data_IF_265328352315
#
_entry.id   IF_265328352315
#
_cell.length_a   1.000
_cell.length_b   1.000
_cell.length_c   1.000
_cell.angle_alpha   90.00
_cell.angle_beta   90.00
_cell.angle_gamma   90.00
#
_symmetry.space_group_name_H-M   'P 1'
#
loop_
_entity.id
_entity.type
_entity.pdbx_description
1 polymer ?
#
# COMPACT_ATOMS: atom_id res chain seq x y z
N UNK A 1 43.82 5.29 39.73
CA UNK A 1 42.57 6.21 39.38
C UNK A 1 42.44 6.18 38.48
N UNK A 2 41.36 5.31 37.81
CA UNK A 2 40.16 5.44 36.52
C UNK A 2 39.13 6.65 36.87
N UNK A 3 39.07 7.65 36.35
CA UNK A 3 37.96 8.40 36.40
C UNK A 3 36.56 7.84 35.72
N UNK A 4 35.81 7.54 36.47
CA UNK A 4 34.16 6.78 35.88
C UNK A 4 33.72 7.70 35.14
N UNK A 5 33.88 7.79 33.75
CA UNK A 5 33.04 8.71 32.43
C UNK A 5 31.71 8.13 32.28
N UNK A 6 31.21 6.99 33.58
CA UNK A 6 30.33 6.42 33.02
C UNK A 6 29.53 7.21 34.35
N UNK A 7 29.62 7.72 35.52
CA UNK A 7 29.04 8.87 36.31
C UNK A 7 28.50 10.03 35.81
N UNK A 8 28.87 10.48 34.94
CA UNK A 8 28.50 12.03 34.76
C UNK A 8 27.88 11.58 33.17
N UNK A 9 27.71 10.52 32.38
CA UNK A 9 26.82 10.31 31.25
C UNK A 9 25.87 10.21 32.11
N UNK A 10 25.56 9.38 33.41
CA UNK A 10 24.08 9.15 33.80
C UNK A 10 23.16 10.86 34.53
N UNK A 11 24.54 11.73 35.02
CA UNK A 11 23.78 12.93 35.68
C UNK A 11 23.45 13.74 34.93
N UNK A 12 23.79 13.57 33.55
CA UNK A 12 23.89 14.47 32.23
C UNK A 12 22.52 13.43 31.76
N UNK A 13 22.16 12.92 31.64
CA UNK A 13 20.46 12.05 31.09
C UNK A 13 19.49 12.72 32.30
N UNK A 14 20.13 12.60 33.79
CA UNK A 14 19.06 12.62 34.79
C UNK A 14 19.14 14.48 34.40
N UNK A 15 19.91 15.63 34.54
CA UNK A 15 19.47 17.05 34.24
C UNK A 15 18.64 17.10 32.55
N UNK A 16 18.98 16.31 31.92
CA UNK A 16 18.17 16.62 30.99
C UNK A 16 16.54 15.86 31.11
N UNK A 17 16.67 15.32 31.90
CA UNK A 17 15.07 14.56 31.97
C UNK A 17 13.96 15.96 33.40
N UNK A 18 15.19 15.94 33.76
CA UNK A 18 15.04 17.26 34.82
C UNK A 18 14.15 18.45 33.95
N UNK A 19 14.88 19.23 32.64
CA UNK A 19 14.71 19.97 31.80
C UNK A 19 13.35 19.53 31.01
N UNK A 20 13.20 18.60 30.54
CA UNK A 20 12.04 17.87 29.77
C UNK A 20 11.00 18.05 30.64
N UNK A 21 10.79 17.98 32.13
CA UNK A 21 9.53 17.98 33.00
C UNK A 21 9.10 19.55 33.34
N UNK A 22 9.51 20.70 32.97
CA UNK A 22 9.35 22.04 32.99
C UNK A 22 8.47 22.40 31.66
N UNK A 23 8.20 21.78 30.54
CA UNK A 23 7.76 21.82 29.31
C UNK A 23 5.84 21.69 29.83
N UNK A 24 5.55 23.16 30.19
CA UNK A 24 3.79 23.03 30.05
C UNK A 24 3.50 23.21 29.05
N UNK A 25 2.42 22.30 28.36
CA UNK A 25 1.65 21.84 27.36
C UNK A 25 0.44 23.14 27.57
N UNK A 26 0.65 23.71 26.56
CA UNK A 26 -0.49 24.96 26.00
C UNK A 26 -0.81 23.95 25.55
N UNK A 27 -2.48 24.16 26.14
CA UNK A 27 -3.53 23.14 25.51
C UNK A 27 -4.30 23.99 24.43
N UNK A 28 -4.12 23.34 23.31
CA UNK A 28 -4.18 24.58 22.11
C UNK A 28 -5.50 23.36 21.54
N UNK A 29 -6.51 23.87 21.71
CA UNK A 29 -7.89 22.91 21.12
C UNK A 29 -7.89 22.49 19.98
N UNK A 30 -7.75 21.16 19.96
CA UNK A 30 -7.55 20.02 18.56
C UNK A 30 -9.16 20.52 18.36
N UNK A 31 -9.84 20.88 16.80
CA UNK A 31 -11.31 20.43 16.32
C UNK A 31 -10.54 19.08 15.69
N UNK A 32 -11.60 17.85 15.36
CA UNK A 32 -11.41 16.43 14.93
C UNK A 32 -11.80 17.22 13.85
N UNK A 33 -11.07 17.17 12.41
CA UNK A 33 -11.28 16.78 11.22
C UNK A 33 -11.31 15.15 10.93
N UNK A 34 -11.93 14.92 10.32
CA UNK A 34 -12.42 13.45 9.80
C UNK A 34 -11.26 12.14 9.08
N UNK A 35 -10.33 12.64 9.36
CA UNK A 35 -9.53 11.92 8.10
C UNK A 35 -7.80 11.64 8.61
N UNK A 36 -8.12 11.07 10.58
CA UNK A 36 -6.92 10.17 10.84
C UNK A 36 -5.47 10.28 10.62
N UNK A 37 -4.99 11.77 9.89
CA UNK A 37 -3.76 11.85 9.61
C UNK A 37 -3.17 12.47 11.07
N UNK A 38 -2.50 11.84 11.51
CA UNK A 38 -1.45 12.66 12.40
C UNK A 38 -0.30 12.82 11.53
N UNK A 39 0.24 14.36 11.39
CA UNK A 39 1.19 15.38 11.18
C UNK A 39 1.87 15.03 12.15
N UNK A 40 3.09 14.20 12.28
CA UNK A 40 4.27 15.11 13.01
C UNK A 40 5.24 15.76 11.91
N UNK A 41 5.22 17.56 12.52
CA UNK A 41 5.89 18.45 12.08
C UNK A 41 7.34 17.95 12.48
N UNK A 42 8.03 17.79 12.27
CA UNK A 42 9.77 18.04 12.44
C UNK A 42 9.88 18.26 10.99
N UNK A 43 10.70 19.29 10.75
CA UNK A 43 10.92 19.99 9.46
C UNK A 43 12.83 19.84 9.99
N UNK A 44 13.37 18.35 9.87
CA UNK A 44 14.82 18.59 9.53
C UNK A 44 14.64 17.94 8.35
N UNK A 45 15.66 18.90 7.55
CA UNK A 45 15.65 18.16 6.17
C UNK A 45 16.80 16.75 6.75
N UNK A 46 15.80 15.76 5.60
CA UNK A 46 16.19 14.09 5.65
C UNK A 46 16.53 14.20 3.96
N UNK A 47 17.41 13.16 4.38
CA UNK A 47 18.28 13.24 3.05
C UNK A 47 16.88 12.19 2.10
N UNK A 48 17.39 11.62 1.04
CA UNK A 48 16.26 11.22 -0.39
C UNK A 48 16.77 9.78 -0.32
N UNK A 49 17.37 8.98 0.81
CA UNK A 49 17.38 7.69 1.11
C UNK A 49 16.76 7.46 2.61
N UNK A 50 16.90 8.48 3.76
CA UNK A 50 15.87 8.25 4.73
C UNK A 50 14.15 8.54 4.06
N UNK A 51 13.69 9.59 3.27
CA UNK A 51 12.86 9.82 3.16
C UNK A 51 12.08 8.58 2.68
N UNK A 52 12.72 7.85 1.49
CA UNK A 52 12.51 6.43 0.78
C UNK A 52 11.66 5.57 1.84
N UNK A 53 12.99 5.22 2.82
CA UNK A 53 12.80 4.30 3.93
C UNK A 53 11.50 4.58 4.62
N UNK A 54 11.60 5.98 5.06
CA UNK A 54 10.60 6.44 6.11
C UNK A 54 8.77 5.55 5.31
N UNK A 55 8.69 6.20 3.86
CA UNK A 55 7.74 5.75 2.98
C UNK A 55 7.50 4.38 3.15
N UNK A 56 8.41 3.69 2.81
CA UNK A 56 8.32 2.11 3.04
C UNK A 56 7.69 2.04 4.31
N UNK A 57 7.95 2.12 4.85
CA UNK A 57 8.08 2.10 6.61
C UNK A 57 6.58 2.50 6.93
N UNK A 58 6.27 3.49 6.52
CA UNK A 58 4.85 3.49 6.33
C UNK A 58 3.51 2.48 5.60
N UNK A 59 3.99 2.85 4.49
CA UNK A 59 3.42 1.72 3.88
C UNK A 59 2.72 0.63 4.61
N UNK A 60 4.00 -0.38 4.66
CA UNK A 60 3.80 -1.56 5.38
C UNK A 60 3.27 -1.21 6.71
N UNK A 61 3.39 -0.35 7.48
CA UNK A 61 2.02 -0.40 8.53
C UNK A 61 0.72 0.15 8.31
N UNK A 62 0.94 0.70 6.84
CA UNK A 62 -0.71 0.83 6.47
C UNK A 62 -1.33 -0.47 5.82
N UNK A 63 -0.37 -1.11 5.67
CA UNK A 63 -0.65 -2.67 4.77
C UNK A 63 -0.97 -3.91 5.69
N UNK A 64 0.07 -3.87 7.32
CA UNK A 64 -0.45 -4.33 8.40
C UNK A 64 -1.68 -3.91 9.01
N UNK A 65 -1.55 -2.75 8.88
CA UNK A 65 -3.74 -2.03 10.24
C UNK A 65 -4.19 -2.27 9.00
N UNK A 66 -4.53 -2.39 7.82
CA UNK A 66 -5.73 -2.68 7.33
C UNK A 66 -6.29 -3.98 7.02
N UNK A 67 -7.40 -3.82 7.33
CA UNK A 67 -8.01 -5.31 7.44
C UNK A 67 -9.09 -5.88 6.37
N UNK A 68 -9.84 -4.03 5.63
CA UNK A 68 -10.78 -3.78 4.92
C UNK A 68 -10.46 -2.74 3.51
N UNK A 69 -10.93 -2.76 2.38
CA UNK A 69 -11.18 -1.63 1.64
C UNK A 69 -11.08 -0.63 2.02
N UNK A 70 -10.54 0.49 1.37
CA UNK A 70 -10.65 2.08 1.47
C UNK A 70 -11.84 2.27 0.86
N UNK A 71 -12.90 2.74 1.37
CA UNK A 71 -14.24 3.27 0.68
C UNK A 71 -13.99 4.79 0.42
N UNK A 72 -14.25 4.84 -1.41
CA UNK A 72 -13.97 6.26 -2.31
C UNK A 72 -15.40 6.44 -3.04
N UNK A 73 -15.24 7.95 -2.93
CA UNK A 73 -16.44 8.37 -3.60
C UNK A 73 -16.20 8.88 -4.79
N UNK A 74 -14.94 9.46 -5.04
CA UNK A 74 -14.30 10.03 -6.27
C UNK A 74 -14.71 8.83 -7.59
N UNK A 75 -15.03 8.88 -8.71
CA UNK A 75 -14.53 8.54 -9.72
C UNK A 75 -13.65 8.11 -10.32
N UNK A 76 -13.15 7.08 -10.70
CA UNK A 76 -11.83 6.63 -11.58
C UNK A 76 -11.74 7.09 -12.83
N UNK A 77 -10.72 8.20 -12.91
CA UNK A 77 -10.61 8.66 -14.51
C UNK A 77 -9.70 7.89 -15.20
N UNK A 78 -10.17 7.75 -17.05
CA UNK A 78 -9.24 6.79 -17.69
C UNK A 78 -8.77 7.25 -18.56
N UNK A 79 -7.52 7.17 -18.98
CA UNK A 79 -6.51 7.64 -20.23
C UNK A 79 -5.96 6.45 -20.85
N UNK A 80 -6.86 6.18 -22.14
CA UNK A 80 -6.71 5.03 -22.62
C UNK A 80 -5.75 5.37 -23.98
N UNK A 81 -4.93 4.34 -24.03
CA UNK A 81 -4.09 4.39 -25.36
C UNK A 81 -4.73 4.51 -26.29
N UNK A 82 -5.84 3.70 -26.69
CA UNK A 82 -7.03 4.32 -27.91
C UNK A 82 -7.83 5.02 -27.88
N UNK A 83 -8.15 6.32 -28.00
CA UNK A 83 -9.30 6.95 -27.72
C UNK A 83 -10.95 6.30 -28.05
N UNK A 84 -10.15 5.38 -29.60
CA UNK A 84 -11.67 5.22 -29.73
C UNK A 84 -12.29 3.68 -29.38
N UNK A 85 -11.55 3.05 -28.07
CA UNK A 85 -11.78 1.72 -27.83
C UNK A 85 -12.71 1.85 -26.59
N UNK A 86 -14.02 0.74 -26.50
CA UNK A 86 -14.95 0.70 -25.96
C UNK A 86 -14.81 0.97 -24.12
N UNK A 87 -14.77 1.87 -23.39
CA UNK A 87 -14.33 1.35 -21.88
C UNK A 87 -15.14 0.57 -21.45
N UNK A 88 -14.82 -0.56 -21.06
CA UNK A 88 -15.09 -2.13 -20.08
C UNK A 88 -14.97 -1.96 -18.68
N UNK A 89 -16.07 -1.48 -18.24
CA UNK A 89 -15.98 -1.55 -16.64
C UNK A 89 -16.88 -2.94 -16.36
N UNK A 90 -16.12 -3.46 -15.37
CA UNK A 90 -17.17 -4.56 -15.01
C UNK A 90 -17.50 -4.40 -13.56
N UNK A 91 -18.63 -4.96 -13.39
CA UNK A 91 -19.36 -5.30 -11.84
C UNK A 91 -19.26 -6.72 -11.19
N UNK A 92 -18.36 -7.52 -11.80
CA UNK A 92 -18.56 -8.93 -10.72
C UNK A 92 -17.32 -9.62 -11.36
N UNK A 93 -16.50 -10.70 -10.51
CA UNK A 93 -15.92 -10.91 -11.09
C UNK A 93 -15.97 -12.41 -11.95
N UNK A 94 -17.28 -12.88 -12.29
CA UNK A 94 -17.91 -13.58 -13.01
C UNK A 94 -18.12 -13.19 -14.51
N UNK A 95 -17.63 -12.03 -14.40
CA UNK A 95 -17.72 -11.17 -15.70
C UNK A 95 -16.54 -11.33 -16.67
N UNK A 96 -15.14 -11.49 -15.91
CA UNK A 96 -13.70 -11.23 -16.08
C UNK A 96 -13.52 -12.81 -16.64
N UNK A 97 -14.51 -13.88 -16.82
CA UNK A 97 -13.80 -15.31 -17.36
C UNK A 97 -12.57 -15.85 -16.99
N UNK A 98 -12.30 -15.72 -15.78
CA UNK A 98 -10.97 -16.24 -15.07
C UNK A 98 -11.41 -17.68 -15.16
N UNK A 99 -10.07 -18.43 -14.91
CA UNK A 99 -10.16 -19.81 -14.60
C UNK A 99 -10.98 -20.21 -13.39
N UNK A 100 -11.33 -21.24 -13.51
CA UNK A 100 -12.38 -21.79 -12.47
C UNK A 100 -11.71 -22.02 -10.78
N UNK A 101 -10.48 -22.15 -11.20
CA UNK A 101 -9.50 -22.42 -9.57
C UNK A 101 -9.12 -20.89 -8.90
N UNK A 102 -9.04 -20.05 -10.29
CA UNK A 102 -8.97 -18.89 -9.79
C UNK A 102 -10.14 -17.79 -9.25
N UNK A 103 -11.09 -18.02 -10.24
CA UNK A 103 -12.26 -17.64 -9.24
C UNK A 103 -12.75 -18.00 -8.12
N UNK A 104 -12.60 -19.48 -7.90
CA UNK A 104 -12.40 -20.06 -6.66
C UNK A 104 -11.54 -19.62 -5.64
N UNK A 105 -10.54 -19.48 -5.74
CA UNK A 105 -9.79 -18.61 -4.89
C UNK A 105 -9.65 -16.90 -4.33
N UNK A 106 -10.25 -16.24 -5.22
CA UNK A 106 -10.81 -14.95 -5.15
C UNK A 106 -12.06 -14.89 -4.16
N UNK A 107 -12.90 -15.66 -4.19
CA UNK A 107 -13.79 -15.88 -3.41
C UNK A 107 -13.53 -16.51 -1.73
N UNK A 108 -12.73 -17.59 -1.83
CA UNK A 108 -11.90 -18.20 -0.66
C UNK A 108 -11.62 -16.72 0.12
N UNK A 109 -11.14 -16.11 -0.49
CA UNK A 109 -10.34 -14.70 -0.12
C UNK A 109 -11.24 -13.62 0.65
N UNK A 110 -12.79 -13.95 0.77
CA UNK A 110 -14.07 -13.07 0.99
C UNK A 110 -14.42 -12.03 0.08
N UNK A 111 -13.44 -12.22 -1.58
CA UNK A 111 -13.51 -10.90 -2.62
C UNK A 111 -15.18 -11.28 -3.00
N UNK A 112 -15.59 -10.66 -2.67
CA UNK A 112 -17.42 -10.67 -3.30
C UNK A 112 -17.37 -9.71 -4.42
N UNK A 113 -16.83 -8.93 -4.90
CA UNK A 113 -16.59 -8.02 -6.05
C UNK A 113 -16.01 -7.77 -5.92
N UNK A 114 -15.34 -6.70 -7.11
CA UNK A 114 -14.56 -6.20 -7.83
C UNK A 114 -14.28 -4.50 -6.93
N UNK A 115 -13.28 -4.20 -6.50
CA UNK A 115 -13.16 -2.96 -6.31
C UNK A 115 -13.53 -1.81 -6.81
N UNK A 116 -13.54 -0.55 -6.78
CA UNK A 116 -13.56 0.60 -7.70
C UNK A 116 -12.63 0.75 -8.37
N UNK A 117 -11.25 0.18 -8.57
CA UNK A 117 -10.37 0.41 -8.83
C UNK A 117 -9.85 -0.71 -9.93
N UNK A 118 -10.07 -1.93 -9.27
CA UNK A 118 -10.28 -3.45 -10.23
C UNK A 118 -11.39 -3.26 -11.30
N UNK A 119 -12.33 -2.58 -11.59
CA UNK A 119 -13.56 -2.66 -11.82
C UNK A 119 -12.73 -2.29 -13.28
N UNK A 120 -12.48 -1.34 -13.28
CA UNK A 120 -11.54 -0.52 -14.70
C UNK A 120 -10.33 -1.11 -14.54
N UNK A 121 -9.45 -1.65 -14.25
CA UNK A 121 -8.34 -2.17 -14.06
C UNK A 121 -8.32 -3.45 -14.37
N UNK A 122 -8.85 -4.41 -13.87
CA UNK A 122 -8.86 -5.72 -14.12
C UNK A 122 -9.19 -6.26 -15.92
N UNK A 123 -10.63 -5.51 -16.50
CA UNK A 123 -10.71 -5.71 -17.72
C UNK A 123 -9.35 -4.88 -18.79
N UNK A 124 -8.89 -3.88 -18.36
CA UNK A 124 -7.63 -3.51 -19.06
C UNK A 124 -6.18 -4.54 -19.00
N UNK A 125 -6.33 -5.16 -17.86
CA UNK A 125 -5.36 -6.22 -17.52
C UNK A 125 -5.68 -7.54 -18.00
N UNK A 126 -6.56 -7.81 -18.48
CA UNK A 126 -7.27 -9.39 -18.58
C UNK A 126 -7.44 -9.31 -20.03
N UNK A 127 -7.35 -8.34 -21.19
CA UNK A 127 -7.88 -8.16 -22.38
C UNK A 127 -6.56 -9.13 -23.15
N UNK A 128 -7.27 -9.44 -24.52
CA UNK A 128 -6.41 -9.96 -25.03
C UNK A 128 -6.39 -9.24 -26.37
N UNK A 129 -5.33 -8.82 -26.86
CA UNK A 129 -4.36 -8.93 -26.25
C UNK A 129 -3.98 -8.18 -25.02
N UNK A 130 -2.91 -8.68 -24.35
CA UNK A 130 -2.69 -7.68 -22.89
C UNK A 130 -2.41 -6.08 -23.15
N UNK A 131 -2.90 -5.20 -22.29
CA UNK A 131 -2.68 -3.68 -22.60
C UNK A 131 -1.60 -3.42 -20.95
N UNK A 132 -0.68 -2.55 -21.37
CA UNK A 132 0.38 -2.26 -20.39
C UNK A 132 -0.65 -1.16 -19.56
N UNK A 133 -0.51 -1.03 -18.20
CA UNK A 133 -2.08 -0.48 -17.59
C UNK A 133 -0.51 0.60 -16.39
N UNK A 134 -0.51 1.59 -16.21
CA UNK A 134 -0.51 2.80 -15.10
C UNK A 134 -1.65 3.06 -14.11
N UNK A 135 -1.69 2.69 -13.24
CA UNK A 135 -3.02 2.92 -12.32
C UNK A 135 -2.27 3.40 -10.96
N UNK A 136 -3.11 4.62 -10.56
CA UNK A 136 -2.87 5.64 -9.30
C UNK A 136 -4.06 5.60 -8.16
N UNK A 137 -3.94 5.20 -6.90
CA UNK A 137 -4.70 5.20 -6.20
C UNK A 137 -4.45 4.88 -5.04
N UNK A 138 -4.96 5.55 -4.00
CA UNK A 138 -4.29 5.33 -2.43
C UNK A 138 -4.14 4.38 -2.32
N UNK A 139 -3.75 3.73 -1.12
CA UNK A 139 -3.51 2.78 -0.51
C UNK A 139 -4.61 1.85 0.11
N UNK A 140 -4.63 0.92 0.32
CA UNK A 140 -5.96 -0.25 0.77
C UNK A 140 -7.02 -0.13 -0.47
N UNK A 141 -6.89 0.17 -1.50
CA UNK A 141 -8.10 0.33 -2.71
C UNK A 141 -8.15 -0.93 -3.65
N UNK A 142 -7.39 -2.20 -3.13
CA UNK A 142 -7.17 -3.40 -3.53
C UNK A 142 -6.61 -3.49 -5.14
N UNK A 143 -5.16 -2.41 -5.26
CA UNK A 143 -4.22 -2.67 -6.40
C UNK A 143 -3.40 -3.93 -6.44
N UNK A 144 -3.18 -4.21 -4.95
CA UNK A 144 -2.22 -5.53 -4.81
C UNK A 144 -2.83 -7.14 -5.45
N UNK A 145 -4.15 -7.15 -4.69
CA UNK A 145 -4.95 -8.27 -5.38
C UNK A 145 -5.46 -8.02 -7.20
N UNK A 146 -5.09 -6.43 -7.77
CA UNK A 146 -5.88 -6.54 -9.18
C UNK A 146 -4.20 -7.29 -9.98
N UNK A 147 -3.58 -7.09 -9.71
CA UNK A 147 -1.88 -7.22 -10.50
C UNK A 147 -1.59 -9.01 -10.08
N UNK A 148 -2.21 -9.71 -8.60
CA UNK A 148 -1.48 -11.02 -8.39
C UNK A 148 -2.71 -11.80 -9.23
N UNK A 149 -3.96 -10.80 -9.25
CA UNK A 149 -4.94 -11.53 -10.18
C UNK A 149 -4.82 -11.66 -11.60
N UNK A 150 -4.49 -10.54 -12.35
CA UNK A 150 -3.76 -10.69 -13.67
C UNK A 150 -2.42 -11.32 -14.28
N UNK A 151 -1.63 -11.34 -13.03
CA UNK A 151 -0.40 -12.78 -12.95
C UNK A 151 -0.88 -13.71 -13.05
N UNK A 152 -1.61 -14.45 -11.99
CA UNK A 152 -2.40 -15.60 -11.79
C UNK A 152 -3.27 -16.57 -12.99
N UNK A 153 -4.10 -15.26 -13.72
CA UNK A 153 -4.60 -15.44 -15.02
C UNK A 153 -3.61 -16.02 -16.08
N UNK A 154 -2.83 -15.49 -16.11
CA UNK A 154 -1.74 -16.16 -17.29
C UNK A 154 -0.59 -17.21 -16.96
N UNK A 155 -0.82 -17.12 -15.86
CA UNK A 155 0.42 -18.69 -15.28
C UNK A 155 0.00 -19.93 -15.89
N UNK A 156 0.84 -20.34 -16.65
CA UNK A 156 0.51 -22.27 -16.72
C UNK A 156 1.50 -22.99 -16.08
N UNK A 157 0.84 -23.56 -14.91
CA UNK A 157 1.80 -24.27 -13.95
C UNK A 157 2.60 -25.23 -14.03
N UNK A 158 2.52 -26.01 -15.82
CA UNK A 158 3.10 -26.87 -16.13
C UNK A 158 4.05 -26.40 -16.87
N UNK A 159 4.69 -24.83 -16.67
CA UNK A 159 5.83 -24.26 -16.91
C UNK A 159 6.37 -24.19 -16.19
N UNK A 160 7.89 -24.96 -15.81
CA UNK A 160 8.59 -24.73 -14.47
C UNK A 160 9.64 -23.82 -14.65
N UNK A 161 9.10 -22.67 -14.92
CA UNK A 161 10.16 -21.36 -14.76
C UNK A 161 9.16 -20.15 -14.88
N UNK A 162 10.32 -19.24 -14.44
CA UNK A 162 9.52 -17.89 -13.60
C UNK A 162 8.51 -16.94 -15.35
N UNK A 163 7.13 -17.15 -14.75
CA UNK A 163 6.62 -16.65 -16.31
C UNK A 163 6.33 -14.98 -15.51
N UNK A 164 5.93 -14.92 -14.48
CA UNK A 164 5.57 -13.47 -13.81
C UNK A 164 6.67 -12.67 -12.89
N UNK A 165 7.12 -11.52 -12.47
CA UNK A 165 7.82 -11.06 -12.24
C UNK A 165 7.09 -9.88 -12.01
N UNK A 166 7.14 -9.50 -10.46
CA UNK A 166 6.60 -8.51 -9.47
C UNK A 166 8.10 -7.93 -8.93
N UNK A 167 8.10 -6.48 -8.84
CA UNK A 167 9.15 -6.07 -8.16
C UNK A 167 8.63 -4.95 -7.17
N UNK A 168 9.42 -4.91 -6.10
CA UNK A 168 8.99 -4.68 -4.75
C UNK A 168 9.77 -3.55 -4.29
N UNK A 169 9.29 -2.63 -3.81
CA UNK A 169 10.25 -1.68 -3.30
C UNK A 169 11.46 -1.74 -1.88
N UNK A 170 10.53 -2.80 -1.24
CA UNK A 170 11.42 -3.15 -0.13
C UNK A 170 11.39 -4.87 0.43
N UNK A 171 12.35 -5.42 0.77
CA UNK A 171 11.84 -7.02 1.07
C UNK A 171 11.01 -7.50 2.06
N UNK A 172 10.32 -6.18 3.10
CA UNK A 172 9.29 -6.81 3.83
C UNK A 172 8.08 -6.75 3.07
N UNK A 173 7.65 -5.40 2.12
CA UNK A 173 6.91 -5.31 1.32
C UNK A 173 6.48 -6.36 0.03
N UNK A 174 7.53 -7.20 -0.40
CA UNK A 174 7.45 -8.14 -1.35
C UNK A 174 7.39 -9.56 -0.61
N UNK A 175 7.62 -9.99 0.91
CA UNK A 175 7.13 -11.01 1.84
C UNK A 175 5.58 -10.55 1.93
N UNK A 176 5.01 -9.58 2.05
CA UNK A 176 3.41 -9.33 2.32
C UNK A 176 2.96 -9.41 0.67
N UNK A 177 3.28 -9.35 0.04
CA UNK A 177 2.85 -9.56 -1.51
C UNK A 177 2.59 -10.91 -1.67
N UNK A 178 3.54 -12.00 -1.60
CA UNK A 178 3.35 -13.15 -1.66
C UNK A 178 2.96 -13.86 -0.86
N UNK A 179 2.47 -13.64 0.47
CA UNK A 179 1.79 -14.12 1.37
C UNK A 179 0.29 -14.09 1.11
#
# INVERSE_FOLDING_TARGET
>A
MATDSWALAVDEQEAAVKSMSSLQIKEEKVKPDTNGVIKTSTTAEKTDEEEKEDRAAQSLLNKLIRSNLVDNTNQVEVLQRDPNSPLYTVKSFEELRLKPQLLQGVYAMGFNRPSKIQENALPMMLAEPPQNLIAQSQSGTGKTAAFVLAMLSRVEPAGRYPQCLCLSPTYELALQTGK
#
